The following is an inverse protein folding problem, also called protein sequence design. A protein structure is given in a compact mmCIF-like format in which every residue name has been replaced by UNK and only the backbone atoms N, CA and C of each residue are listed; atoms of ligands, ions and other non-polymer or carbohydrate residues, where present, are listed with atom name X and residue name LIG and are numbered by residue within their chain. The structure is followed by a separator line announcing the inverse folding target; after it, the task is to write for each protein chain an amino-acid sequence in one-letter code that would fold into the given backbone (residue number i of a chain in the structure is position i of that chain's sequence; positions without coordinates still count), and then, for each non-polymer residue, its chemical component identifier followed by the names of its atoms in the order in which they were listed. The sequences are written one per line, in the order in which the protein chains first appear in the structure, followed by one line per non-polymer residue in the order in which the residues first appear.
data_IF_521040132827
#
_entry.id   IF_521040132827
#
_cell.length_a   1.000
_cell.length_b   1.000
_cell.length_c   1.000
_cell.angle_alpha   90.00
_cell.angle_beta   90.00
_cell.angle_gamma   90.00
#
_symmetry.space_group_name_H-M   'P 1'
#
loop_
_entity.id
_entity.type
_entity.pdbx_description
1 polymer ?
#
# COMPACT_ATOMS: atom_id res chain seq x y z
N UNK A 1 7.96 16.96 5.74
CA UNK A 1 8.15 18.25 5.07
C UNK A 1 7.34 19.66 5.58
N UNK A 2 6.11 19.76 5.62
CA UNK A 2 5.15 20.78 5.67
C UNK A 2 4.80 21.75 4.64
N UNK A 3 5.13 21.24 3.61
CA UNK A 3 5.54 22.61 2.73
C UNK A 3 4.08 21.82 1.24
N UNK A 4 3.53 22.63 0.47
CA UNK A 4 2.92 22.21 -0.45
C UNK A 4 4.12 21.70 -1.62
N UNK A 5 3.28 21.02 -2.81
CA UNK A 5 3.95 20.75 -3.53
C UNK A 5 5.05 21.02 -4.18
N UNK A 6 4.09 22.23 -4.51
CA UNK A 6 4.65 23.61 -5.43
C UNK A 6 5.80 24.79 -4.55
N UNK A 7 5.65 24.49 -3.10
CA UNK A 7 6.80 25.28 -2.51
C UNK A 7 8.00 24.25 -1.99
N UNK A 8 8.05 23.18 -2.59
CA UNK A 8 9.35 22.44 -2.91
C UNK A 8 10.65 22.51 -3.62
N UNK A 9 11.27 22.71 -3.07
CA UNK A 9 12.92 23.33 -3.74
C UNK A 9 13.25 22.17 -4.73
N UNK A 10 14.36 22.15 -5.66
CA UNK A 10 15.11 21.02 -6.06
C UNK A 10 15.39 20.30 -5.47
N UNK A 11 16.44 20.88 -4.55
CA UNK A 11 16.66 19.89 -3.52
C UNK A 11 16.08 18.63 -2.73
N UNK A 12 14.72 19.25 -1.76
CA UNK A 12 13.81 18.73 -1.20
C UNK A 12 13.35 17.52 -2.47
N UNK A 13 12.72 17.95 -4.03
CA UNK A 13 12.34 17.09 -4.53
C UNK A 13 13.14 16.18 -5.38
N UNK A 14 14.60 16.30 -5.15
CA UNK A 14 15.14 15.03 -5.05
C UNK A 14 15.43 14.01 -3.90
N UNK A 15 15.26 14.59 -3.13
CA UNK A 15 14.52 13.31 -1.79
C UNK A 15 13.56 13.05 -1.84
N UNK A 16 12.60 12.97 -2.89
CA UNK A 16 11.58 12.13 -3.30
C UNK A 16 11.73 10.58 -4.28
N UNK A 17 11.48 9.79 -4.11
CA UNK A 17 11.35 8.94 -5.04
C UNK A 17 9.72 8.36 -5.60
N UNK A 18 9.54 8.34 -6.65
CA UNK A 18 8.04 8.30 -7.39
C UNK A 18 7.94 7.13 -8.44
N UNK A 19 7.19 6.57 -8.18
CA UNK A 19 6.47 5.10 -8.83
C UNK A 19 5.43 5.51 -9.71
N UNK A 20 5.20 6.18 -10.46
CA UNK A 20 3.77 6.38 -11.27
C UNK A 20 3.19 5.36 -12.41
N UNK A 21 1.91 4.96 -12.49
CA UNK A 21 1.41 3.86 -13.15
C UNK A 21 1.97 3.71 -14.39
N UNK A 22 2.42 4.40 -15.22
CA UNK A 22 3.14 4.75 -15.85
C UNK A 22 4.67 5.12 -16.36
N UNK A 23 5.31 3.98 -17.19
CA UNK A 23 6.76 4.47 -17.30
C UNK A 23 7.54 5.92 -17.83
N UNK A 24 8.60 6.43 -16.87
CA UNK A 24 8.72 7.75 -17.22
C UNK A 24 10.11 7.36 -18.47
N UNK A 25 10.56 6.63 -18.76
CA UNK A 25 11.53 6.38 -19.77
C UNK A 25 10.63 5.33 -21.14
N UNK A 26 11.42 5.83 -22.07
CA UNK A 26 11.54 5.73 -23.52
C UNK A 26 11.84 4.16 -23.36
N UNK A 27 11.11 3.30 -24.07
CA UNK A 27 10.75 1.94 -24.47
C UNK A 27 11.91 1.42 -25.36
N UNK A 28 12.65 2.66 -25.89
CA UNK A 28 14.40 2.19 -26.60
C UNK A 28 15.34 2.60 -25.67
N UNK A 29 15.16 2.75 -24.81
CA UNK A 29 16.51 2.65 -23.87
C UNK A 29 16.68 1.29 -23.22
N UNK A 30 18.32 0.92 -22.69
CA UNK A 30 18.55 -0.23 -21.89
C UNK A 30 18.86 0.55 -20.48
N UNK A 31 19.27 -0.50 -20.11
CA UNK A 31 19.52 -0.26 -18.52
C UNK A 31 20.96 0.64 -18.53
N UNK A 32 22.10 0.19 -19.46
CA UNK A 32 23.00 1.49 -19.62
C UNK A 32 22.72 2.53 -19.53
N UNK A 33 21.70 3.04 -20.34
CA UNK A 33 21.11 4.26 -21.09
C UNK A 33 20.61 4.94 -19.73
N UNK A 34 20.21 4.26 -19.01
CA UNK A 34 19.37 4.95 -17.60
C UNK A 34 20.54 5.19 -16.37
N UNK A 35 21.13 4.33 -16.17
CA UNK A 35 22.14 4.79 -15.33
C UNK A 35 23.11 6.43 -15.72
N UNK A 36 23.37 7.05 -16.43
CA UNK A 36 23.76 8.30 -16.83
C UNK A 36 22.55 9.30 -16.33
N UNK A 37 21.70 8.86 -17.43
CA UNK A 37 20.21 9.99 -16.77
C UNK A 37 19.83 10.26 -15.33
N UNK A 38 20.21 8.81 -14.49
CA UNK A 38 19.53 9.39 -13.52
C UNK A 38 20.99 9.88 -12.30
N UNK A 39 21.97 9.56 -12.75
CA UNK A 39 23.39 9.86 -12.36
C UNK A 39 23.26 11.76 -12.74
N UNK A 40 22.49 11.95 -13.81
CA UNK A 40 22.79 13.06 -13.87
C UNK A 40 21.25 14.35 -14.11
N UNK A 41 20.28 13.62 -12.95
CA UNK A 41 19.32 13.86 -12.46
C UNK A 41 19.10 13.86 -11.01
N UNK A 42 19.71 12.79 -10.30
CA UNK A 42 19.59 12.63 -8.66
C UNK A 42 21.24 12.87 -8.57
N UNK A 43 21.49 14.14 -7.77
CA UNK A 43 22.93 13.47 -7.38
C UNK A 43 23.34 12.24 -6.11
N UNK A 44 22.11 11.91 -5.90
CA UNK A 44 22.56 10.77 -4.45
C UNK A 44 22.12 9.64 -5.21
N UNK A 45 21.85 9.23 -6.48
CA UNK A 45 21.58 8.00 -7.18
C UNK A 45 22.86 7.12 -6.88
N UNK A 46 22.89 6.11 -6.37
CA UNK A 46 23.75 5.03 -6.19
C UNK A 46 23.31 3.90 -7.41
N UNK A 47 24.67 4.07 -8.41
CA UNK A 47 24.94 3.00 -9.88
C UNK A 47 24.77 1.73 -9.32
N UNK A 48 26.26 1.66 -8.47
CA UNK A 48 26.15 -0.13 -7.93
C UNK A 48 25.30 -0.75 -7.21
N UNK A 49 23.84 0.05 -6.15
CA UNK A 49 23.08 -0.46 -5.96
C UNK A 49 22.13 -0.72 -7.14
N UNK A 50 21.67 0.32 -7.72
CA UNK A 50 20.89 -0.15 -8.90
C UNK A 50 21.13 -0.93 -9.58
N UNK A 51 22.85 -1.26 -9.86
CA UNK A 51 22.79 -2.45 -11.10
C UNK A 51 23.30 -3.78 -9.83
N UNK A 52 23.35 -3.67 -8.66
CA UNK A 52 23.00 -5.05 -8.18
C UNK A 52 21.50 -4.86 -8.06
N UNK A 53 20.89 -4.30 -7.61
CA UNK A 53 19.21 -4.39 -7.57
C UNK A 53 18.62 -5.21 -9.30
N UNK A 54 19.23 -4.53 -9.87
CA UNK A 54 18.62 -5.25 -11.58
C UNK A 54 19.22 -6.66 -11.71
N UNK A 55 20.00 -6.79 -11.31
CA UNK A 55 20.78 -8.41 -11.33
C UNK A 55 19.94 -9.25 -10.03
N UNK A 56 19.55 -8.60 -9.01
CA UNK A 56 19.10 -8.93 -8.30
C UNK A 56 17.74 -9.88 -8.40
N UNK A 57 17.06 -8.97 -9.35
CA UNK A 57 15.51 -8.99 -9.24
C UNK A 57 15.02 -9.25 -11.24
N UNK A 58 16.66 -9.99 -11.77
CA UNK A 58 16.21 -10.57 -13.27
C UNK A 58 16.30 -9.59 -14.39
N UNK A 59 16.72 -8.30 -14.17
CA UNK A 59 16.31 -6.99 -15.28
C UNK A 59 17.49 -7.27 -16.69
N UNK A 60 16.82 -7.48 -17.37
CA UNK A 60 17.95 -7.67 -18.84
C UNK A 60 18.74 -6.27 -19.03
N UNK A 61 19.85 -6.39 -18.86
CA UNK A 61 20.76 -5.48 -18.98
C UNK A 61 21.00 -4.95 -20.74
N UNK A 62 20.45 -6.01 -21.49
CA UNK A 62 20.83 -5.60 -22.92
C UNK A 62 19.34 -6.06 -23.91
N UNK A 63 18.46 -5.56 -23.18
CA UNK A 63 17.41 -5.53 -23.83
C UNK A 63 16.68 -4.47 -23.87
N UNK A 64 16.37 -3.68 -24.91
CA UNK A 64 14.93 -2.31 -24.93
C UNK A 64 13.95 -2.61 -23.73
N UNK A 65 13.98 -1.18 -23.17
CA UNK A 65 12.83 -1.54 -22.03
C UNK A 65 11.36 -1.97 -22.65
N UNK A 66 10.77 -1.47 -23.75
CA UNK A 66 9.66 -2.01 -24.70
C UNK A 66 9.86 -3.25 -24.86
N UNK A 67 10.70 -4.30 -24.95
CA UNK A 67 11.15 -6.04 -24.85
C UNK A 67 10.70 -6.37 -23.33
N UNK A 68 10.59 -5.99 -22.11
CA UNK A 68 10.02 -5.65 -20.71
C UNK A 68 8.70 -6.41 -20.71
N UNK A 69 8.34 -8.00 -20.29
CA UNK A 69 7.08 -7.69 -19.81
C UNK A 69 6.49 -6.63 -18.65
N UNK A 70 5.57 -6.99 -18.57
CA UNK A 70 4.43 -5.85 -17.62
C UNK A 70 5.37 -5.91 -15.87
N UNK A 71 5.63 -7.12 -15.21
CA UNK A 71 6.30 -7.08 -14.46
C UNK A 71 7.44 -6.41 -14.41
N UNK A 72 8.44 -7.08 -15.26
CA UNK A 72 9.77 -6.43 -15.66
C UNK A 72 9.59 -4.86 -15.65
N UNK A 73 8.48 -4.19 -16.27
CA UNK A 73 9.17 -2.72 -16.38
C UNK A 73 8.59 -2.82 -15.17
N UNK A 74 7.41 -3.19 -14.42
CA UNK A 74 6.75 -2.82 -12.38
C UNK A 74 7.96 -2.57 -11.81
N UNK A 75 8.93 -3.64 -11.74
CA UNK A 75 9.93 -3.91 -10.84
C UNK A 75 11.26 -2.56 -11.42
N UNK A 76 11.57 -2.48 -12.41
CA UNK A 76 12.50 -1.67 -13.08
C UNK A 76 11.75 -0.20 -12.42
N UNK A 77 10.71 0.53 -12.09
CA UNK A 77 10.12 1.51 -11.67
C UNK A 77 10.67 1.39 -10.44
N UNK A 78 10.19 0.62 -9.43
CA UNK A 78 10.59 0.67 -8.09
C UNK A 78 12.23 0.56 -7.81
N UNK A 79 13.56 0.16 -8.56
CA UNK A 79 14.51 -0.61 -8.59
C UNK A 79 15.02 0.94 -8.65
N UNK A 80 14.89 1.85 -9.26
CA UNK A 80 14.93 3.43 -9.85
C UNK A 80 14.91 3.93 -8.82
N UNK A 81 12.99 4.13 -8.05
CA UNK A 81 12.71 4.99 -6.67
C UNK A 81 13.51 4.79 -5.80
N UNK A 82 13.76 3.53 -5.45
CA UNK A 82 14.84 3.46 -4.05
C UNK A 82 16.07 3.39 -4.18
N UNK A 83 16.96 3.85 -5.49
CA UNK A 83 18.79 3.75 -5.91
C UNK A 83 18.82 5.50 -6.49
N UNK A 84 17.97 6.32 -5.62
CA UNK A 84 18.39 7.48 -5.62
C UNK A 84 18.39 8.24 -3.87
N UNK A 85 18.82 7.37 -3.08
CA UNK A 85 18.38 7.40 -1.77
C UNK A 85 17.60 8.78 -1.41
N UNK A 86 15.83 8.55 -1.69
CA UNK A 86 15.59 9.39 -1.44
C UNK A 86 14.60 8.84 -0.01
N UNK A 87 14.56 9.76 0.53
CA UNK A 87 14.24 10.16 2.20
C UNK A 87 12.45 9.80 2.28
N UNK A 88 11.51 9.60 1.31
CA UNK A 88 10.27 9.54 1.14
C UNK A 88 10.09 9.19 -0.06
N UNK A 89 9.56 7.80 -0.31
CA UNK A 89 8.92 7.54 -1.27
C UNK A 89 7.23 7.68 -1.34
N UNK A 90 7.08 7.42 -3.11
CA UNK A 90 5.74 7.94 -3.35
C UNK A 90 5.25 7.04 -4.07
N UNK A 91 4.48 5.61 -3.82
CA UNK A 91 4.22 4.56 -4.65
C UNK A 91 3.27 3.93 -5.20
N UNK A 92 3.00 4.71 -6.15
CA UNK A 92 1.43 4.55 -6.94
C UNK A 92 1.63 2.99 -7.61
N UNK A 93 0.32 2.25 -6.58
CA UNK A 93 0.38 0.91 -7.55
C UNK A 93 1.67 -0.28 -7.94
N UNK A 94 2.56 0.04 -6.66
CA UNK A 94 4.08 -0.43 -7.25
C UNK A 94 3.90 -2.44 -7.52
N UNK A 95 2.96 -3.09 -7.31
CA UNK A 95 3.42 -4.39 -7.63
C UNK A 95 2.06 -4.72 -8.10
N UNK A 96 1.28 -3.96 -9.23
CA UNK A 96 0.54 -4.16 -9.79
C UNK A 96 0.89 -4.71 -11.08
N UNK A 97 0.49 -6.35 -11.91
CA UNK A 97 1.33 -6.92 -12.88
C UNK A 97 2.46 -8.09 -12.46
N UNK A 98 2.65 -7.96 -11.44
CA UNK A 98 4.03 -8.77 -10.91
C UNK A 98 2.95 -10.29 -10.25
N UNK A 99 3.85 -11.47 -10.40
CA UNK A 99 3.50 -12.63 -9.94
C UNK A 99 3.66 -12.77 -8.39
N UNK A 100 3.35 -13.58 -7.74
CA UNK A 100 2.90 -13.67 -5.75
C UNK A 100 4.63 -13.98 -5.75
N UNK A 101 5.69 -14.47 -6.45
CA UNK A 101 6.94 -14.32 -5.88
C UNK A 101 7.64 -13.02 -6.22
N UNK A 102 7.41 -12.37 -7.01
CA UNK A 102 7.47 -11.20 -7.58
C UNK A 102 7.41 -10.20 -6.67
N UNK A 103 5.85 -10.13 -6.22
CA UNK A 103 5.07 -9.13 -5.46
C UNK A 103 5.54 -8.70 -4.22
N UNK A 104 6.23 -10.27 -3.63
CA UNK A 104 6.74 -10.49 -2.37
C UNK A 104 8.09 -9.87 -2.37
N UNK A 105 9.47 -10.46 -3.01
CA UNK A 105 10.48 -9.78 -3.53
C UNK A 105 10.43 -8.43 -3.03
N UNK A 106 9.44 -7.55 -3.83
CA UNK A 106 9.35 -5.74 -4.04
C UNK A 106 9.06 -5.69 -2.65
N UNK A 107 8.00 -6.06 -1.85
CA UNK A 107 7.70 -5.94 0.07
C UNK A 107 8.86 -6.07 0.26
N UNK A 108 9.54 -6.95 0.40
CA UNK A 108 10.83 -7.06 1.16
C UNK A 108 11.55 -5.98 0.81
N UNK A 109 12.07 -5.96 -0.50
CA UNK A 109 12.73 -4.54 -1.03
C UNK A 109 12.56 -3.28 -0.38
N UNK A 110 10.86 -2.87 -0.19
CA UNK A 110 10.38 -1.60 0.78
C UNK A 110 10.84 -1.97 2.53
N UNK A 111 10.66 -2.99 3.14
CA UNK A 111 11.28 -3.20 4.66
C UNK A 111 12.44 -2.71 4.46
N UNK A 112 13.61 -3.50 3.76
CA UNK A 112 14.93 -3.79 3.80
C UNK A 112 15.39 -1.94 3.35
N UNK A 113 14.44 -1.35 2.75
CA UNK A 113 14.37 -0.19 2.03
C UNK A 113 14.70 1.19 3.34
N UNK A 114 13.05 0.31 4.45
CA UNK A 114 12.74 1.39 5.60
C UNK A 114 13.93 1.16 6.71
N UNK A 115 14.12 -0.28 6.61
CA UNK A 115 15.29 -0.50 7.85
C UNK A 115 16.40 -0.40 7.61
N UNK A 116 17.11 0.52 6.94
CA UNK A 116 18.38 1.22 6.68
C UNK A 116 18.31 2.91 6.84
N UNK A 117 17.34 3.02 7.05
CA UNK A 117 17.28 4.50 7.96
C UNK A 117 15.92 4.96 7.93
N UNK A 118 16.00 5.08 9.54
CA UNK A 118 15.03 5.16 10.43
C UNK A 118 14.15 6.90 10.14
N UNK A 119 15.06 7.71 9.61
CA UNK A 119 14.57 8.93 8.37
C UNK A 119 13.39 8.29 7.73
N UNK A 120 13.46 7.68 6.76
CA UNK A 120 12.80 7.28 5.90
C UNK A 120 11.19 7.10 5.98
N UNK A 121 10.70 7.19 4.81
CA UNK A 121 9.10 6.87 4.84
C UNK A 121 8.45 6.25 3.29
N UNK A 122 7.66 5.86 3.43
CA UNK A 122 6.81 5.19 2.28
C UNK A 122 5.10 5.82 2.43
N UNK A 123 4.35 6.13 1.29
CA UNK A 123 3.37 6.80 0.86
C UNK A 123 3.28 5.48 -0.45
N UNK A 124 2.07 4.78 0.03
CA UNK A 124 2.03 3.82 -1.22
C UNK A 124 0.38 3.70 -1.23
N UNK A 125 0.06 3.10 -2.59
CA UNK A 125 -1.69 2.90 -3.06
C UNK A 125 -1.41 1.44 -3.39
N UNK A 126 -2.41 0.44 -2.94
CA UNK A 126 -2.48 -0.49 -3.14
C UNK A 126 -4.22 -1.21 -3.56
N UNK A 127 -4.39 -1.61 -4.44
CA UNK A 127 -5.76 -2.20 -4.20
C UNK A 127 -5.89 -3.80 -3.76
N UNK A 128 -4.74 -4.26 -3.80
CA UNK A 128 -4.33 -5.19 -2.89
C UNK A 128 -3.93 -5.32 -1.37
N UNK A 129 -5.23 -6.02 -0.57
CA UNK A 129 -4.84 -5.36 0.74
C UNK A 129 -3.92 -6.14 1.79
N UNK A 130 -3.90 -7.34 1.19
CA UNK A 130 -2.59 -8.33 1.27
C UNK A 130 -1.56 -7.50 1.39
N UNK A 131 -0.60 -6.97 0.38
CA UNK A 131 0.64 -5.49 0.40
C UNK A 131 0.63 -4.84 1.24
N UNK A 132 -0.35 -4.36 2.18
CA UNK A 132 -1.03 -3.54 2.85
C UNK A 132 -0.40 -3.64 4.26
N UNK A 133 -1.16 -4.43 4.76
CA UNK A 133 -1.47 -5.12 5.85
C UNK A 133 -0.02 -6.08 6.63
N UNK A 134 1.07 -6.50 5.58
CA UNK A 134 2.20 -7.03 5.60
C UNK A 134 3.69 -5.72 5.90
N UNK A 135 3.05 -4.61 5.77
CA UNK A 135 4.30 -3.34 5.63
C UNK A 135 3.43 -1.76 5.75
N UNK A 136 2.66 -1.70 5.88
CA UNK A 136 1.91 -0.63 6.31
C UNK A 136 1.92 -0.31 8.11
N UNK A 137 2.03 0.93 8.48
CA UNK A 137 2.03 1.48 10.06
C UNK A 137 0.34 2.16 10.08
N UNK A 138 0.16 2.96 8.80
CA UNK A 138 -1.05 3.45 9.30
C UNK A 138 -1.57 3.37 7.49
N UNK A 139 -3.23 2.98 7.53
CA UNK A 139 -4.08 2.86 6.67
C UNK A 139 -4.84 3.97 6.33
N UNK A 140 -5.25 4.45 5.39
CA UNK A 140 -6.15 5.55 4.70
C UNK A 140 -7.41 5.17 3.31
N UNK A 141 -8.47 4.52 3.82
CA UNK A 141 -9.12 4.40 2.63
C UNK A 141 -10.40 5.11 2.32
N UNK A 142 -9.74 5.72 1.21
CA UNK A 142 -10.87 6.82 0.55
C UNK A 142 -11.62 5.78 -0.70
N UNK A 143 -13.27 6.60 -0.56
CA UNK A 143 -14.21 6.37 -1.53
C UNK A 143 -14.71 7.45 -1.91
N UNK A 144 -15.10 7.53 -2.69
CA UNK A 144 -15.78 9.04 -3.64
C UNK A 144 -15.24 10.05 -3.28
N UNK A 145 -13.71 10.29 -3.15
CA UNK A 145 -13.06 11.07 -3.34
C UNK A 145 -13.05 12.08 -1.93
N UNK A 146 -13.13 10.74 -0.73
CA UNK A 146 -13.29 11.19 0.65
C UNK A 146 -12.23 10.23 1.46
N UNK A 147 -11.67 10.23 2.46
CA UNK A 147 -10.87 9.56 3.54
C UNK A 147 -12.24 8.89 4.04
N UNK A 148 -12.59 7.88 4.47
CA UNK A 148 -13.72 7.23 5.10
C UNK A 148 -13.12 6.56 6.32
N UNK A 149 -11.80 5.53 6.07
CA UNK A 149 -11.27 5.50 7.19
C UNK A 149 -10.08 6.07 7.21
N UNK A 150 -9.00 6.66 8.88
CA UNK A 150 -8.22 6.27 9.10
C UNK A 150 -7.51 5.69 10.24
N UNK A 151 -6.49 4.31 10.01
CA UNK A 151 -6.61 3.68 11.40
C UNK A 151 -4.72 3.11 11.30
N UNK A 152 -4.78 3.10 12.46
CA UNK A 152 -3.63 2.32 13.07
C UNK A 152 -3.63 1.01 12.27
N UNK A 153 -2.73 0.14 11.43
CA UNK A 153 -3.09 -1.35 10.78
C UNK A 153 -2.86 -2.27 12.14
N UNK A 154 -1.93 -2.08 13.46
CA UNK A 154 -2.22 -2.87 14.59
C UNK A 154 -3.70 -2.94 15.04
N UNK A 155 -3.90 -1.87 15.30
CA UNK A 155 -5.48 -1.74 15.41
C UNK A 155 -6.65 -2.28 14.84
N UNK A 156 -6.28 -2.21 13.35
CA UNK A 156 -7.52 -2.81 12.91
C UNK A 156 -7.27 -3.95 12.87
N UNK A 157 -6.45 -4.50 12.61
CA UNK A 157 -5.89 -6.27 12.83
C UNK A 157 -6.63 -6.79 14.25
N UNK A 158 -5.93 -6.11 15.12
CA UNK A 158 -6.41 -6.31 16.42
C UNK A 158 -7.54 -5.93 17.26
N UNK A 159 -8.21 -4.93 16.76
CA UNK A 159 -9.29 -4.24 17.26
C UNK A 159 -10.79 -4.58 16.67
N UNK A 160 -10.75 -4.86 15.42
CA UNK A 160 -11.72 -4.36 14.20
C UNK A 160 -12.11 -5.81 14.36
N UNK A 161 -13.75 -6.12 14.11
CA UNK A 161 -14.33 -7.48 13.78
C UNK A 161 -15.87 -7.11 13.06
N UNK A 162 -15.99 -8.14 12.32
CA UNK A 162 -16.84 -8.34 11.39
C UNK A 162 -17.98 -9.08 12.02
N UNK A 163 -19.12 -8.78 12.61
CA UNK A 163 -20.48 -8.86 13.46
C UNK A 163 -21.30 -9.66 12.48
N UNK A 164 -21.98 -10.81 12.87
CA UNK A 164 -23.20 -11.35 11.78
C UNK A 164 -23.85 -12.11 12.70
N UNK A 165 -25.13 -11.20 12.83
CA UNK A 165 -26.31 -11.22 13.15
C UNK A 165 -27.49 -11.34 12.78
N UNK A 166 -28.42 -12.47 13.36
CA UNK A 166 -29.77 -12.34 13.00
C UNK A 166 -30.30 -11.24 13.17
N UNK A 167 -32.05 -10.95 12.48
CA UNK A 167 -32.85 -9.71 13.00
C UNK A 167 -33.12 -9.52 14.10
N UNK A 168 -33.24 -10.62 14.92
CA UNK A 168 -33.58 -10.78 16.64
C UNK A 168 -32.29 -10.01 17.20
N UNK A 169 -31.16 -10.79 16.77
CA UNK A 169 -30.04 -10.64 17.50
C UNK A 169 -29.81 -9.32 17.09
N UNK A 170 -29.58 -8.53 15.53
CA UNK A 170 -29.49 -6.96 15.57
C UNK A 170 -30.30 -6.23 16.42
N UNK A 171 -31.50 -6.24 16.54
CA UNK A 171 -32.44 -5.36 17.24
C UNK A 171 -32.07 -5.55 18.97
N UNK A 172 -31.01 -6.25 19.32
CA UNK A 172 -30.81 -5.96 20.53
C UNK A 172 -29.12 -5.47 20.45
N UNK A 173 -28.41 -5.42 19.57
CA UNK A 173 -27.54 -5.15 19.73
C UNK A 173 -27.20 -3.52 20.24
N UNK A 174 -26.00 -3.21 20.92
CA UNK A 174 -25.68 -2.04 21.04
C UNK A 174 -24.69 -1.34 20.16
N UNK A 175 -25.02 -0.09 19.71
CA UNK A 175 -24.69 0.56 18.41
C UNK A 175 -23.80 1.50 18.52
N UNK A 176 -23.42 1.93 19.92
CA UNK A 176 -22.38 3.09 19.92
C UNK A 176 -20.89 2.87 19.55
N UNK A 177 -20.83 0.94 19.17
CA UNK A 177 -19.27 0.74 18.30
C UNK A 177 -19.43 0.01 17.12
N UNK A 178 -20.59 0.87 16.52
CA UNK A 178 -20.79 0.12 14.80
C UNK A 178 -20.37 1.19 13.90
N UNK A 179 -19.12 0.68 13.08
CA UNK A 179 -18.96 1.76 12.28
C UNK A 179 -19.66 1.48 10.94
N UNK A 180 -20.18 0.70 10.68
CA UNK A 180 -21.20 0.60 9.23
C UNK A 180 -22.17 -1.05 9.41
N UNK A 181 -22.97 -0.74 8.26
CA UNK A 181 -23.73 -2.16 8.38
C UNK A 181 -24.02 -2.50 6.92
N UNK A 182 -24.63 -3.78 6.78
CA UNK A 182 -24.81 -4.24 5.43
C UNK A 182 -25.85 -5.19 5.85
N UNK A 183 -26.94 -5.09 5.32
CA UNK A 183 -28.45 -6.14 5.33
C UNK A 183 -28.06 -7.50 3.99
N UNK A 184 -27.96 -8.81 4.61
CA UNK A 184 -27.80 -9.78 3.54
C UNK A 184 -28.80 -10.30 3.79
N UNK A 185 -28.73 -11.42 2.80
CA UNK A 185 -29.93 -12.70 3.06
C UNK A 185 -30.02 -13.90 4.34
N UNK A 186 -29.20 -13.37 5.14
CA UNK A 186 -29.07 -14.28 6.25
C UNK A 186 -29.15 -13.11 7.57
N UNK A 187 -29.30 -12.25 7.09
CA UNK A 187 -29.72 -10.59 8.47
C UNK A 187 -28.36 -9.64 8.38
N UNK A 188 -27.67 -9.58 9.46
CA UNK A 188 -27.23 -7.95 9.65
C UNK A 188 -25.60 -8.63 9.55
N UNK A 189 -24.65 -7.96 8.53
CA UNK A 189 -23.05 -7.73 9.14
C UNK A 189 -22.65 -6.56 9.54
N UNK A 190 -21.86 -5.86 10.51
CA UNK A 190 -21.66 -4.83 11.09
C UNK A 190 -20.23 -5.02 11.30
N UNK A 191 -19.62 -3.58 11.17
CA UNK A 191 -18.13 -3.68 10.87
C UNK A 191 -17.88 -2.97 12.38
N UNK A 192 -17.18 -3.16 13.27
CA UNK A 192 -17.43 -2.32 14.62
C UNK A 192 -14.91 -2.50 14.87
N UNK A 193 -15.35 -1.65 15.27
CA UNK A 193 -13.59 -1.24 15.95
C UNK A 193 -13.81 -1.74 17.44
N UNK A 194 -14.58 -2.64 18.02
CA UNK A 194 -14.44 -3.06 19.44
C UNK A 194 -15.05 -4.53 19.59
N UNK A 195 -14.23 -5.66 18.96
CA UNK A 195 -14.62 -6.68 18.50
C UNK A 195 -14.31 -7.60 19.95
N UNK A 196 -13.80 -6.99 20.89
CA UNK A 196 -13.41 -7.93 22.39
C UNK A 196 -14.85 -7.38 23.30
N UNK A 197 -15.39 -5.88 23.25
CA UNK A 197 -16.84 -5.82 23.80
C UNK A 197 -17.66 -6.72 23.29
N UNK A 198 -18.10 -6.71 21.93
CA UNK A 198 -19.11 -7.65 21.63
C UNK A 198 -19.08 -9.25 21.81
N UNK A 199 -17.76 -9.48 21.95
CA UNK A 199 -17.44 -10.80 22.28
C UNK A 199 -17.43 -11.06 23.49
N UNK A 200 -17.72 -10.26 24.41
CA UNK A 200 -18.00 -10.46 26.24
C UNK A 200 -19.40 -10.18 26.34
N UNK A 201 -20.17 -9.19 25.48
CA UNK A 201 -21.59 -8.86 25.92
C UNK A 201 -22.47 -9.76 25.28
N UNK A 202 -21.95 -10.13 24.39
CA UNK A 202 -22.59 -10.91 23.12
C UNK A 202 -22.55 -12.22 22.80
N UNK A 203 -22.03 -13.19 23.29
CA UNK A 203 -21.56 -14.45 23.39
C UNK A 203 -22.48 -15.53 22.39
N UNK A 204 -23.31 -15.23 22.46
CA UNK A 204 -24.76 -15.96 21.15
C UNK A 204 -24.24 -15.36 19.64
N UNK A 205 -23.75 -14.39 19.87
CA UNK A 205 -23.57 -13.83 18.86
C UNK A 205 -22.23 -13.78 17.48
N UNK A 206 -21.78 -14.47 16.41
CA UNK A 206 -20.80 -14.57 15.63
C UNK A 206 -20.15 -13.33 15.83
N UNK A 207 -18.74 -13.16 16.14
CA UNK A 207 -17.74 -11.93 15.73
C UNK A 207 -16.51 -12.62 15.08
N UNK A 208 -16.34 -12.51 13.91
CA UNK A 208 -15.10 -12.64 13.39
C UNK A 208 -14.12 -12.21 13.41
N UNK A 209 -12.78 -11.98 13.47
CA UNK A 209 -11.61 -11.37 13.18
C UNK A 209 -11.84 -10.42 12.14
N UNK A 210 -11.02 -8.64 12.59
CA UNK A 210 -11.60 -8.10 11.30
C UNK A 210 -10.16 -7.91 10.65
N UNK A 211 -10.09 -8.04 8.84
CA UNK A 211 -9.24 -7.77 8.08
C UNK A 211 -9.49 -6.28 7.23
N UNK A 212 -8.39 -5.76 6.31
CA UNK A 212 -8.39 -5.02 5.66
C UNK A 212 -9.39 -4.91 4.64
N UNK A 213 -9.74 -6.36 3.85
CA UNK A 213 -10.69 -6.34 2.84
C UNK A 213 -12.03 -6.61 3.60
N UNK A 214 -12.30 -6.49 4.76
CA UNK A 214 -13.64 -6.68 5.29
C UNK A 214 -14.12 -5.29 5.47
N UNK A 215 -12.75 -4.04 6.59
CA UNK A 215 -13.09 -3.16 6.54
C UNK A 215 -13.27 -2.09 4.95
N UNK A 216 -12.52 -2.48 3.82
CA UNK A 216 -13.20 -1.47 2.80
C UNK A 216 -14.11 -1.95 2.40
N UNK A 217 -14.82 -3.11 2.44
CA UNK A 217 -16.01 -3.40 1.54
C UNK A 217 -17.04 -3.06 2.75
N UNK A 218 -16.77 -3.09 3.98
CA UNK A 218 -18.16 -2.36 5.34
C UNK A 218 -18.19 -1.02 4.83
N UNK A 219 -16.71 -0.21 5.10
CA UNK A 219 -16.70 1.55 4.67
C UNK A 219 -17.36 1.83 3.22
N UNK A 220 -16.81 1.04 2.25
CA UNK A 220 -17.23 1.62 1.06
C UNK A 220 -18.78 1.31 0.38
N UNK A 221 -19.14 0.23 1.01
CA UNK A 221 -20.81 -0.72 0.39
C UNK A 221 -21.52 -1.20 1.64
N UNK A 222 -21.31 -0.66 2.88
CA UNK A 222 -22.59 -0.37 3.95
C UNK A 222 -23.00 0.59 4.26
N UNK A 223 -24.25 1.05 5.01
CA UNK A 223 -24.74 1.89 5.46
C UNK A 223 -23.85 2.44 7.00
N UNK A 224 -23.28 3.52 6.90
CA UNK A 224 -22.82 4.06 8.07
C UNK A 224 -23.62 4.80 9.41
N UNK A 225 -23.33 4.06 10.27
CA UNK A 225 -24.30 4.53 11.69
C UNK A 225 -23.89 5.90 12.30
#
# INVERSE_FOLDING_TARGET
MGKSPSELSETEKEKIGVTLAESGFSGYLKIKDIVPVMAAMYPGFDRERFLYLCLRFSIPKDKCIKEFSTGMKAKLKVLVAVSHNADFLLLDEPTTGLDITARESILNLFREYMEEDESRSILISSHISSDLEGLCDDIYIIHEGKIVLHEDMDKLLNEYGLIKADDGQYARLDKEHILSVRRTPFGYECLTDQKGYYRENYPDIVVENGSLDEAITMMTGGERL
#
